data_IF_930769677262
#
_entry.id   IF_930769677262
#
_cell.length_a   1.000
_cell.length_b   1.000
_cell.length_c   1.000
_cell.angle_alpha   90.00
_cell.angle_beta   90.00
_cell.angle_gamma   90.00
#
_symmetry.space_group_name_H-M   'P 1'
#
loop_
_entity.id
_entity.type
_entity.pdbx_description
1 polymer ?
#
# COMPACT_ATOMS: atom_id res chain seq x y z
N UNK A 1 -22.98 13.45 7.65
CA UNK A 1 -21.97 12.89 6.49
C UNK A 1 -20.82 12.57 7.06
N UNK A 2 -20.53 10.80 7.47
CA UNK A 2 -20.01 10.16 8.04
C UNK A 2 -18.72 10.24 7.26
N UNK A 3 -18.08 10.22 8.16
CA UNK A 3 -16.29 10.08 7.74
C UNK A 3 -16.28 8.95 7.76
N UNK A 4 -16.16 7.87 6.74
CA UNK A 4 -16.48 6.40 6.20
C UNK A 4 -14.34 6.54 6.83
N UNK A 5 -14.22 6.20 7.98
CA UNK A 5 -12.66 5.90 8.34
C UNK A 5 -12.85 4.35 8.08
N UNK A 6 -11.74 4.15 6.89
CA UNK A 6 -11.66 2.64 6.13
C UNK A 6 -10.38 2.79 6.81
N UNK A 7 -10.34 1.71 8.27
CA UNK A 7 -9.17 0.85 9.14
C UNK A 7 -9.53 -0.14 8.15
N UNK A 8 -8.68 -0.85 7.16
CA UNK A 8 -9.11 -1.71 6.78
C UNK A 8 -8.13 -2.94 7.39
N UNK A 9 -8.46 -4.11 8.60
CA UNK A 9 -7.51 -4.77 8.98
C UNK A 9 -6.89 -5.98 7.83
N UNK A 10 -6.17 -6.02 7.71
CA UNK A 10 -5.51 -7.55 7.29
C UNK A 10 -4.40 -8.29 6.03
N UNK A 11 -4.57 -7.26 5.36
CA UNK A 11 -3.27 -8.21 3.91
C UNK A 11 -2.15 -7.13 3.71
N UNK A 12 -1.31 -7.58 4.00
CA UNK A 12 -0.09 -7.16 3.66
C UNK A 12 0.59 -7.89 2.20
N UNK A 13 1.11 -7.40 1.20
CA UNK A 13 1.51 -7.78 0.36
C UNK A 13 3.43 -7.80 0.13
N UNK A 14 3.78 -8.25 0.51
CA UNK A 14 5.87 -7.85 1.07
C UNK A 14 6.10 -7.37 -0.95
N UNK A 15 7.11 -7.02 -0.72
CA UNK A 15 7.67 -6.12 -2.61
C UNK A 15 8.62 -5.80 -2.00
N UNK A 16 9.63 -6.03 -3.25
CA UNK A 16 11.12 -5.50 -3.23
C UNK A 16 11.23 -4.37 -3.60
N UNK A 17 10.28 -3.24 -3.97
CA UNK A 17 10.35 -2.12 -3.92
C UNK A 17 9.06 -0.91 -3.64
N UNK A 18 8.81 -0.52 -2.81
CA UNK A 18 7.21 0.24 -2.33
C UNK A 18 6.80 1.08 -3.50
N UNK A 19 8.10 1.98 -3.93
CA UNK A 19 7.60 3.56 -4.55
C UNK A 19 7.15 2.66 -5.59
N UNK A 20 8.23 1.79 -6.40
CA UNK A 20 7.91 0.86 -7.84
C UNK A 20 6.80 0.71 -8.03
N UNK A 21 6.17 0.04 -7.09
CA UNK A 21 4.97 -0.70 -6.68
C UNK A 21 3.99 -0.22 -6.93
N UNK A 22 3.49 0.92 -5.83
CA UNK A 22 3.13 2.18 -6.21
C UNK A 22 2.88 2.72 -7.45
N UNK A 23 3.88 3.06 -8.24
CA UNK A 23 4.21 3.69 -9.44
C UNK A 23 3.26 2.55 -10.71
N UNK A 24 3.51 1.51 -10.41
CA UNK A 24 2.95 0.10 -11.06
C UNK A 24 1.28 -0.05 -10.97
N UNK A 25 0.75 0.22 -9.79
CA UNK A 25 -0.76 0.03 -9.46
C UNK A 25 -1.33 1.05 -10.31
N UNK A 26 -0.65 2.58 -10.07
CA UNK A 26 -1.45 3.74 -10.34
C UNK A 26 -1.46 3.74 -12.23
N UNK A 27 -0.44 3.04 -12.70
CA UNK A 27 -0.31 3.42 -14.27
C UNK A 27 -1.37 2.15 -14.84
N UNK A 28 -1.73 1.09 -13.81
CA UNK A 28 -2.80 0.21 -14.22
C UNK A 28 -3.91 0.79 -14.25
N UNK A 29 -4.29 1.51 -13.61
CA UNK A 29 -5.69 2.15 -13.38
C UNK A 29 -5.86 1.85 -11.97
N UNK A 30 -5.02 1.24 -10.68
CA UNK A 30 -5.44 1.07 -9.52
C UNK A 30 -5.02 3.14 -8.87
N UNK A 31 -5.72 3.18 -7.57
CA UNK A 31 -4.94 4.42 -6.78
C UNK A 31 -4.72 4.08 -5.48
N UNK A 32 -3.96 5.94 -5.06
CA UNK A 32 -3.20 5.40 -4.02
C UNK A 32 -4.07 6.20 -2.76
N UNK A 33 -4.41 5.42 -1.40
CA UNK A 33 -4.94 6.22 -0.06
C UNK A 33 -4.23 6.85 0.44
N UNK A 34 -3.18 6.14 0.73
CA UNK A 34 -1.74 6.66 1.52
C UNK A 34 -0.90 6.28 0.76
N UNK A 35 0.24 7.61 0.29
CA UNK A 35 1.52 7.26 -0.37
C UNK A 35 2.19 6.66 0.48
N UNK A 36 3.98 5.98 -0.04
CA UNK A 36 4.53 5.34 -0.03
C UNK A 36 4.99 6.12 1.55
N UNK A 37 5.49 5.47 2.73
CA UNK A 37 5.70 6.45 3.98
C UNK A 37 6.72 5.14 4.47
N UNK A 38 7.66 5.83 4.98
CA UNK A 38 8.56 4.86 6.13
C UNK A 38 8.11 4.64 7.30
N UNK A 39 7.70 3.11 7.92
CA UNK A 39 7.82 2.73 9.37
C UNK A 39 9.02 2.57 9.83
N UNK A 40 9.65 3.44 10.66
CA UNK A 40 10.98 2.82 11.38
C UNK A 40 10.51 1.61 12.02
N UNK A 41 11.47 0.65 11.51
CA UNK A 41 11.91 -0.55 12.32
C UNK A 41 11.21 -1.67 12.11
N UNK A 42 10.86 -0.91 10.28
CA UNK A 42 9.63 -2.17 9.71
C UNK A 42 9.47 -2.22 8.47
N UNK A 43 10.16 -1.12 7.98
CA UNK A 43 9.77 -0.81 6.21
C UNK A 43 9.58 0.22 5.62
N UNK A 44 8.88 0.19 4.16
CA UNK A 44 8.38 1.34 3.31
C UNK A 44 7.36 0.65 3.44
N UNK A 45 5.75 1.10 3.26
CA UNK A 45 4.61 0.88 3.45
C UNK A 45 3.76 1.94 2.61
N UNK A 46 2.78 1.42 1.92
CA UNK A 46 1.57 2.41 1.30
C UNK A 46 0.25 1.16 1.20
N UNK A 47 -0.89 2.52 1.36
CA UNK A 47 -2.02 1.80 1.58
C UNK A 47 -2.62 2.14 0.07
N UNK A 48 -3.22 1.21 -1.50
CA UNK A 48 -3.65 1.35 -2.19
C UNK A 48 -4.70 0.55 -2.68
N UNK A 49 -5.53 0.75 -3.29
CA UNK A 49 -6.71 0.01 -4.09
C UNK A 49 -6.18 -0.80 -5.86
N UNK A 50 -6.62 -1.71 -5.96
CA UNK A 50 -7.10 -2.06 -7.59
C UNK A 50 -8.06 -1.26 -8.43
N UNK A 51 -8.50 -1.27 -9.68
CA UNK A 51 -8.83 -0.90 -10.81
C UNK A 51 -10.41 -1.11 -10.28
N UNK A 52 -10.67 -2.50 -9.25
CA UNK A 52 -11.99 -2.61 -9.21
C UNK A 52 -12.51 -2.25 -7.68
N UNK A 53 -11.51 -1.46 -7.01
CA UNK A 53 -11.78 -0.77 -5.79
C UNK A 53 -11.66 -1.33 -5.01
N UNK A 54 -10.57 -2.34 -4.51
CA UNK A 54 -10.05 -3.36 -3.63
C UNK A 54 -8.88 -2.93 -3.00
N UNK A 55 -9.24 -2.72 -1.65
CA UNK A 55 -8.07 -2.25 -0.40
C UNK A 55 -7.15 -2.77 -0.12
N UNK A 56 -6.05 -2.76 -0.74
CA UNK A 56 -4.83 -3.59 0.00
C UNK A 56 -3.80 -2.83 0.24
N UNK A 57 -3.08 -3.05 1.17
CA UNK A 57 -1.92 -2.80 1.99
C UNK A 57 -0.49 -3.21 1.06
N UNK A 58 1.11 -2.64 0.41
CA UNK A 58 2.03 -3.29 0.47
C UNK A 58 3.12 -2.80 1.08
N UNK A 59 3.83 -3.57 1.71
CA UNK A 59 5.37 -3.43 2.42
C UNK A 59 6.60 -4.24 1.88
N UNK A 60 7.52 -3.15 2.01
CA UNK A 60 8.95 -3.19 1.66
C UNK A 60 9.65 -3.43 3.21
N UNK A 61 10.15 -4.91 3.66
CA UNK A 61 10.72 -4.89 4.61
C UNK A 61 12.44 -4.78 4.15
N UNK A 62 13.16 -3.97 5.85
CA UNK A 62 14.29 -3.30 5.52
C UNK A 62 15.21 -4.19 5.71
N UNK A 63 14.81 -5.68 6.05
CA UNK A 63 14.93 -7.09 6.21
C UNK A 63 14.88 -8.07 5.58
N UNK A 64 15.62 -8.51 4.66
CA UNK A 64 14.94 -9.87 3.96
C UNK A 64 14.32 -10.60 4.89
N UNK A 65 13.38 -11.24 4.52
CA UNK A 65 12.46 -12.43 5.15
C UNK A 65 12.74 -13.81 5.32
#
# INVERSE_FOLDING_TARGET
MATRSAVALGNYIAVADADETVASITENGGSVHVPPFDAPGVGRMAMVADPSGADFAIIQFTSPM
#
